data_IF_310480724674
#
_entry.id   IF_310480724674
#
_cell.length_a   1.000
_cell.length_b   1.000
_cell.length_c   1.000
_cell.angle_alpha   90.00
_cell.angle_beta   90.00
_cell.angle_gamma   90.00
#
_symmetry.space_group_name_H-M   'P 1'
#
loop_
_entity.id
_entity.type
_entity.pdbx_description
1 polymer ?
#
# COMPACT_ATOMS: atom_id res chain seq x y z
N UNK A 1 36.67 -38.56 86.50
CA UNK A 1 35.79 -39.67 87.62
C UNK A 1 33.92 -38.84 87.39
N UNK A 2 33.35 -39.43 86.50
CA UNK A 2 31.76 -39.32 86.99
C UNK A 2 31.34 -38.24 86.68
N UNK A 3 30.25 -37.97 85.79
CA UNK A 3 29.20 -38.59 85.44
C UNK A 3 28.25 -37.86 84.49
N UNK A 4 27.74 -38.75 83.11
CA UNK A 4 26.85 -39.00 82.62
C UNK A 4 25.16 -37.98 82.79
N UNK A 5 25.04 -37.35 82.29
CA UNK A 5 23.84 -36.42 82.01
C UNK A 5 22.84 -37.45 80.96
N UNK A 6 21.85 -37.75 81.41
CA UNK A 6 20.97 -38.50 80.84
C UNK A 6 19.36 -38.48 81.56
N UNK A 7 18.30 -37.94 80.94
CA UNK A 7 17.15 -38.37 81.32
C UNK A 7 15.71 -36.69 81.12
N UNK A 8 15.07 -37.03 80.46
CA UNK A 8 14.17 -37.87 79.48
C UNK A 8 13.29 -37.63 78.69
N UNK A 9 13.23 -38.29 77.19
CA UNK A 9 11.87 -38.20 76.39
C UNK A 9 11.10 -39.09 76.41
N UNK A 10 9.53 -39.62 76.48
CA UNK A 10 9.09 -39.11 74.81
C UNK A 10 7.76 -38.54 75.04
N UNK A 11 7.08 -38.64 73.50
CA UNK A 11 5.60 -38.78 73.14
C UNK A 11 4.51 -37.74 73.12
N UNK A 12 4.08 -37.34 72.61
CA UNK A 12 2.89 -37.69 71.21
C UNK A 12 1.56 -37.75 71.74
N UNK A 13 0.71 -36.77 70.57
CA UNK A 13 0.21 -36.37 69.41
C UNK A 13 -0.48 -35.51 68.81
N UNK A 14 -1.27 -34.72 68.20
CA UNK A 14 -0.55 -34.82 67.03
C UNK A 14 -1.55 -33.89 65.98
N UNK A 15 -1.73 -33.52 64.81
CA UNK A 15 -2.70 -32.92 63.67
C UNK A 15 -2.35 -30.89 63.75
N UNK A 16 -2.22 -30.62 62.96
CA UNK A 16 -2.16 -30.97 61.11
C UNK A 16 -3.12 -30.00 60.99
N UNK A 17 -3.92 -29.17 60.03
CA UNK A 17 -3.06 -28.85 58.65
C UNK A 17 -3.44 -27.42 58.48
N UNK A 18 -2.91 -26.96 57.12
CA UNK A 18 -2.84 -25.67 57.05
C UNK A 18 -2.16 -24.41 56.55
N UNK A 19 -0.85 -25.12 55.80
CA UNK A 19 -0.44 -23.62 55.35
C UNK A 19 -0.82 -23.24 53.97
N UNK A 20 -1.56 -21.70 53.74
CA UNK A 20 -1.82 -21.52 52.71
C UNK A 20 -0.95 -20.21 52.04
N UNK A 21 0.04 -20.31 51.27
CA UNK A 21 1.36 -19.86 50.40
C UNK A 21 0.47 -18.67 49.66
N UNK A 22 0.20 -18.02 50.32
CA UNK A 22 -0.24 -16.32 49.27
C UNK A 22 0.91 -16.25 48.21
N UNK A 23 1.02 -16.55 47.60
CA UNK A 23 1.80 -16.00 46.14
C UNK A 23 1.34 -14.78 45.84
N UNK A 24 1.69 -13.52 47.13
CA UNK A 24 1.88 -12.14 46.60
C UNK A 24 2.37 -12.04 45.61
N UNK A 25 2.08 -11.94 43.99
CA UNK A 25 2.35 -11.56 43.02
C UNK A 25 2.40 -10.09 42.94
N UNK A 26 3.46 -9.98 42.98
CA UNK A 26 4.23 -7.44 43.14
C UNK A 26 4.13 -8.23 41.53
N UNK A 27 2.74 -7.28 40.87
CA UNK A 27 2.57 -6.92 39.35
C UNK A 27 3.51 -5.40 39.58
N UNK A 28 5.33 -6.20 39.06
CA UNK A 28 5.69 -4.86 38.62
C UNK A 28 5.41 -4.21 37.85
N UNK A 29 4.74 -3.07 38.05
CA UNK A 29 4.29 -1.85 36.70
C UNK A 29 5.30 -1.48 35.91
N UNK A 30 5.10 -2.10 34.56
CA UNK A 30 5.81 -2.21 33.57
C UNK A 30 6.06 -0.85 33.10
N UNK A 31 6.52 0.38 33.35
CA UNK A 31 7.04 1.52 32.32
C UNK A 31 7.13 1.16 31.44
N UNK A 32 6.08 1.27 30.60
CA UNK A 32 6.28 0.77 28.57
C UNK A 32 7.15 2.45 28.94
N UNK A 33 8.24 1.87 28.07
CA UNK A 33 9.34 3.10 27.39
C UNK A 33 8.63 4.23 26.79
N UNK A 34 8.65 5.24 27.01
CA UNK A 34 7.77 6.26 26.56
C UNK A 34 7.96 6.75 25.30
N UNK A 35 8.06 6.04 24.27
CA UNK A 35 8.41 6.72 22.73
C UNK A 35 7.23 7.65 22.51
N UNK A 36 8.07 8.47 22.53
CA UNK A 36 6.52 9.85 22.32
C UNK A 36 6.57 9.65 20.89
N UNK A 37 5.19 8.92 20.59
CA UNK A 37 5.14 9.10 19.29
C UNK A 37 4.67 10.75 18.23
N UNK A 38 5.08 10.71 17.23
CA UNK A 38 4.93 12.05 16.72
C UNK A 38 4.51 11.65 15.59
N UNK A 39 2.99 12.10 16.22
CA UNK A 39 2.07 12.65 14.76
C UNK A 39 1.87 13.45 14.05
N UNK A 40 1.60 12.77 12.50
CA UNK A 40 1.62 13.69 11.19
C UNK A 40 0.78 14.98 10.99
N UNK A 41 1.07 16.22 11.31
CA UNK A 41 0.18 16.60 10.26
C UNK A 41 -1.30 16.43 9.80
N UNK A 42 -2.16 16.85 9.56
CA UNK A 42 -3.35 17.05 8.59
C UNK A 42 -3.49 17.72 7.76
N UNK A 43 -3.08 17.63 6.34
CA UNK A 43 -3.12 18.43 5.08
C UNK A 43 -4.27 18.15 4.30
N UNK A 44 -4.72 19.58 3.49
CA UNK A 44 -5.77 18.94 2.70
C UNK A 44 -5.74 18.02 1.70
N UNK A 45 -4.68 17.38 1.21
CA UNK A 45 -4.54 16.68 0.84
C UNK A 45 -3.59 15.30 1.18
N UNK A 46 -3.69 14.83 2.19
CA UNK A 46 -2.68 14.06 2.89
C UNK A 46 -3.92 12.78 3.62
N UNK A 47 -5.06 13.30 3.96
CA UNK A 47 -6.20 12.25 4.75
C UNK A 47 -6.37 10.87 4.80
N UNK A 48 -5.86 10.66 3.70
CA UNK A 48 -5.50 8.84 3.39
C UNK A 48 -4.80 8.45 4.06
N UNK A 49 -3.84 9.14 3.80
CA UNK A 49 -2.35 8.40 4.41
C UNK A 49 -2.52 9.29 5.93
N UNK A 50 -2.18 9.84 6.46
CA UNK A 50 -2.97 10.59 7.71
C UNK A 50 -3.69 9.58 8.67
N UNK A 51 -4.39 9.19 8.15
CA UNK A 51 -5.61 7.81 9.07
C UNK A 51 -5.39 7.13 9.09
N UNK A 52 -4.48 6.57 8.12
CA UNK A 52 -3.84 5.09 8.10
C UNK A 52 -2.87 4.92 9.18
N UNK A 53 -2.06 6.20 9.34
CA UNK A 53 -1.00 6.51 10.55
C UNK A 53 -1.10 6.62 11.83
N UNK A 54 -2.56 7.45 11.91
CA UNK A 54 -3.22 7.35 12.89
C UNK A 54 -3.59 6.52 13.55
N UNK A 55 -4.26 5.81 12.96
CA UNK A 55 -4.66 3.74 13.45
C UNK A 55 -3.64 3.51 13.88
N UNK A 56 -2.54 3.23 13.25
CA UNK A 56 -1.31 2.37 13.79
C UNK A 56 -0.93 3.11 14.92
N UNK A 57 -0.80 4.49 15.24
CA UNK A 57 -0.87 4.78 16.24
C UNK A 57 -1.33 4.98 17.52
N UNK A 58 -2.41 4.56 17.72
CA UNK A 58 -3.38 5.01 18.44
C UNK A 58 -3.61 3.52 18.88
N UNK A 59 -3.83 2.32 18.06
CA UNK A 59 -3.76 1.20 18.34
C UNK A 59 -2.41 0.66 18.90
N UNK A 60 -1.78 1.16 18.82
CA UNK A 60 -0.04 0.66 19.51
C UNK A 60 -0.01 1.16 21.33
N UNK A 61 -1.18 2.70 21.38
CA UNK A 61 -1.83 2.86 22.33
C UNK A 61 -2.97 2.27 23.32
N UNK A 62 -3.55 1.35 22.46
CA UNK A 62 -4.84 0.56 23.15
C UNK A 62 -5.98 1.92 23.27
N UNK A 63 -5.94 2.90 22.40
CA UNK A 63 -7.12 3.85 22.72
C UNK A 63 -7.97 3.77 21.39
N UNK A 64 -7.44 3.53 20.18
CA UNK A 64 -8.28 3.18 18.87
C UNK A 64 -9.64 2.74 19.03
N UNK A 65 -10.47 1.88 20.18
CA UNK A 65 -11.38 1.73 20.49
C UNK A 65 -12.60 2.95 20.75
N UNK A 66 -11.85 4.06 21.33
CA UNK A 66 -12.84 5.68 21.44
C UNK A 66 -13.10 5.79 19.72
N UNK A 67 -12.09 5.58 18.64
CA UNK A 67 -12.38 6.06 17.57
C UNK A 67 -13.43 5.41 17.28
N UNK A 68 -13.23 3.98 17.22
CA UNK A 68 -14.16 2.84 16.86
C UNK A 68 -15.67 3.13 17.21
N UNK A 69 -15.67 2.73 18.30
CA UNK A 69 -16.84 3.52 19.25
C UNK A 69 -17.15 1.61 19.39
N UNK A 70 -16.78 1.27 19.89
CA UNK A 70 -16.98 -0.37 20.01
C UNK A 70 -16.96 -0.12 21.45
N UNK A 71 -18.56 -0.34 22.26
CA UNK A 71 -18.30 -0.82 23.71
C UNK A 71 -18.48 0.22 24.76
N UNK A 72 -18.32 0.02 25.88
CA UNK A 72 -17.87 1.13 26.85
C UNK A 72 -17.09 1.74 26.66
N UNK A 73 -16.84 3.06 25.84
CA UNK A 73 -15.51 3.83 26.36
C UNK A 73 -15.42 4.77 27.57
N UNK A 74 -14.63 4.72 27.92
CA UNK A 74 -14.28 5.19 29.55
C UNK A 74 -13.43 6.57 29.09
N UNK A 75 -14.38 7.66 29.41
CA UNK A 75 -14.10 9.53 29.68
C UNK A 75 -12.73 9.93 29.23
N UNK A 76 -11.63 8.65 30.14
CA UNK A 76 -10.40 8.83 30.13
C UNK A 76 -9.83 8.53 28.67
N UNK A 77 -10.13 7.51 28.38
CA UNK A 77 -9.84 6.83 26.61
C UNK A 77 -10.31 7.30 26.12
N UNK A 78 -11.19 8.22 25.52
CA UNK A 78 -11.77 9.37 25.05
C UNK A 78 -11.37 9.95 24.66
N UNK A 79 -10.77 10.92 25.83
CA UNK A 79 -9.90 12.24 25.80
C UNK A 79 -8.44 11.87 25.60
N UNK A 80 -8.04 11.19 26.05
CA UNK A 80 -6.60 10.28 25.49
C UNK A 80 -6.73 10.20 23.85
N UNK A 81 -7.83 9.55 23.23
CA UNK A 81 -7.35 9.40 22.09
C UNK A 81 -8.40 10.91 21.32
N UNK A 82 -8.85 11.52 21.94
CA UNK A 82 -8.84 12.92 21.08
C UNK A 82 -7.92 14.23 20.90
N UNK A 83 -6.93 13.94 22.13
CA UNK A 83 -5.80 15.03 22.56
C UNK A 83 -4.78 15.04 20.85
N UNK A 84 -4.93 13.76 20.59
CA UNK A 84 -3.28 13.54 19.76
C UNK A 84 -4.02 14.19 18.20
N UNK A 85 -5.70 13.82 18.23
CA UNK A 85 -6.90 14.36 16.77
C UNK A 85 -6.49 15.83 16.75
N UNK A 86 -6.39 16.95 18.17
CA UNK A 86 -6.52 18.07 18.49
C UNK A 86 -5.55 18.68 18.29
N UNK A 87 -4.01 17.80 18.48
CA UNK A 87 -2.53 18.64 18.27
C UNK A 87 -2.18 18.42 17.16
N UNK A 88 -3.04 17.64 16.09
CA UNK A 88 -2.48 17.49 14.35
C UNK A 88 -3.23 18.05 13.95
N UNK A 89 -4.73 18.61 13.93
CA UNK A 89 -5.63 19.46 12.71
C UNK A 89 -4.96 20.78 12.63
N UNK A 90 -5.08 21.31 11.49
CA UNK A 90 -5.45 22.61 11.40
C UNK A 90 -5.97 23.50 12.44
N UNK A 91 -5.53 24.73 13.24
CA UNK A 91 -6.20 25.83 13.85
C UNK A 91 -7.88 25.60 13.73
N UNK A 92 -8.62 25.84 12.07
CA UNK A 92 -9.70 26.14 11.73
C UNK A 92 -10.42 24.73 11.95
N UNK A 93 -10.10 23.37 12.12
CA UNK A 93 -10.26 22.58 11.92
C UNK A 93 -10.64 21.70 13.18
N UNK A 94 -10.13 22.47 14.26
CA UNK A 94 -10.30 22.34 16.14
C UNK A 94 -11.21 22.54 15.99
N UNK A 95 -11.53 23.78 16.00
CA UNK A 95 -12.83 24.67 16.36
C UNK A 95 -14.15 23.67 15.57
N UNK A 96 -14.54 22.93 14.83
CA UNK A 96 -15.37 22.19 14.04
C UNK A 96 -15.63 21.01 15.01
N UNK A 97 -13.90 20.27 15.74
CA UNK A 97 -14.22 19.64 16.20
C UNK A 97 -14.52 19.68 17.54
N UNK A 98 -14.16 20.46 18.35
CA UNK A 98 -14.91 20.99 19.98
C UNK A 98 -16.05 20.45 19.93
N UNK A 99 -17.04 21.12 18.88
CA UNK A 99 -18.44 21.15 18.68
C UNK A 99 -19.18 19.43 18.94
N UNK A 100 -18.20 18.34 19.37
CA UNK A 100 -18.43 16.96 19.11
C UNK A 100 -18.58 16.43 20.76
N UNK A 101 -19.39 16.13 21.24
CA UNK A 101 -19.14 14.95 22.24
C UNK A 101 -18.57 13.98 22.42
N UNK A 102 -17.95 13.09 21.36
CA UNK A 102 -17.51 11.81 21.51
C UNK A 102 -16.05 12.04 20.32
N UNK A 103 -15.42 10.90 20.79
CA UNK A 103 -13.38 11.23 19.82
C UNK A 103 -14.50 10.33 18.40
N UNK A 104 -15.19 10.04 17.96
CA UNK A 104 -15.63 9.12 17.49
C UNK A 104 -16.59 10.31 16.18
N UNK A 105 -17.28 10.97 16.81
CA UNK A 105 -17.79 11.98 16.28
C UNK A 105 -16.70 13.46 15.41
N UNK A 106 -16.63 13.38 16.52
CA UNK A 106 -15.01 14.52 15.82
C UNK A 106 -14.30 13.35 14.71
N UNK A 107 -13.80 12.04 14.68
CA UNK A 107 -13.15 11.40 13.84
C UNK A 107 -14.23 11.33 12.11
N UNK A 108 -15.47 10.98 12.70
CA UNK A 108 -16.00 10.89 11.69
C UNK A 108 -16.26 12.40 10.75
N UNK A 109 -16.84 13.61 11.78
CA UNK A 109 -16.48 14.92 10.75
C UNK A 109 -15.39 15.19 10.33
N UNK A 110 -14.40 14.32 10.95
CA UNK A 110 -12.70 14.47 10.16
C UNK A 110 -13.19 13.82 8.54
N UNK A 111 -13.60 12.58 8.92
CA UNK A 111 -13.67 11.93 7.63
C UNK A 111 -14.70 12.46 6.26
N UNK A 112 -15.52 13.19 6.92
CA UNK A 112 -16.46 13.75 6.39
C UNK A 112 -15.96 14.71 5.24
N UNK A 113 -15.83 15.47 6.03
CA UNK A 113 -15.17 16.93 5.31
C UNK A 113 -14.34 16.17 3.88
N UNK A 114 -13.04 15.54 4.13
CA UNK A 114 -12.35 14.63 3.11
C UNK A 114 -12.84 13.41 2.46
N UNK A 115 -14.30 13.19 2.57
CA UNK A 115 -15.03 12.33 1.81
C UNK A 115 -14.64 13.05 -0.03
N UNK A 116 -14.54 14.30 0.01
CA UNK A 116 -14.33 15.10 -1.27
C UNK A 116 -13.40 14.98 -2.10
N UNK A 117 -12.04 14.77 -0.97
CA UNK A 117 -10.69 14.38 -1.48
C UNK A 117 -10.43 12.62 -1.60
N UNK A 118 -11.41 12.08 -0.64
CA UNK A 118 -11.23 10.99 -1.29
C UNK A 118 -12.14 10.16 -3.10
N UNK A 119 -13.85 11.19 -2.90
CA UNK A 119 -13.95 11.28 -4.42
C UNK A 119 -13.34 11.46 -5.57
N UNK A 120 -12.49 12.71 -5.38
CA UNK A 120 -11.88 13.36 -6.37
C UNK A 120 -10.71 12.63 -6.94
N UNK A 121 -10.19 12.03 -5.75
CA UNK A 121 -8.96 10.92 -6.25
C UNK A 121 -9.34 9.37 -6.55
N UNK A 122 -10.13 9.20 -6.40
CA UNK A 122 -11.04 7.89 -7.37
C UNK A 122 -11.59 8.33 -8.34
N UNK A 123 -12.15 9.64 -9.16
CA UNK A 123 -12.65 9.52 -9.91
C UNK A 123 -11.30 10.11 -10.65
N UNK A 124 -10.05 10.86 -10.41
CA UNK A 124 -8.89 10.74 -11.17
C UNK A 124 -8.05 9.36 -11.97
N UNK A 125 -8.18 8.68 -10.77
CA UNK A 125 -7.85 6.99 -10.83
C UNK A 125 -8.43 6.33 -12.37
N UNK A 126 -10.47 6.94 -11.89
CA UNK A 126 -11.59 6.44 -13.32
C UNK A 126 -10.96 7.12 -14.52
N UNK A 127 -10.64 7.87 -14.24
CA UNK A 127 -10.02 8.65 -15.70
C UNK A 127 -8.91 8.54 -15.96
N UNK A 128 -7.78 8.37 -15.98
CA UNK A 128 -6.85 7.41 -15.69
C UNK A 128 -6.72 6.17 -16.45
N UNK A 129 -7.94 5.09 -16.02
CA UNK A 129 -7.74 4.00 -16.21
C UNK A 129 -8.75 4.03 -17.52
N UNK A 130 -9.62 4.37 -17.70
CA UNK A 130 -10.27 5.08 -18.89
C UNK A 130 -9.21 5.37 -20.11
N UNK A 131 -8.43 6.24 -19.45
CA UNK A 131 -7.04 7.26 -20.56
C UNK A 131 -6.53 5.55 -21.09
N UNK A 132 -6.06 4.71 -20.46
CA UNK A 132 -5.14 3.56 -20.72
C UNK A 132 -6.17 2.87 -21.44
N UNK A 133 -7.04 2.55 -21.04
CA UNK A 133 -7.97 1.33 -21.94
C UNK A 133 -8.30 2.09 -23.17
N UNK A 134 -8.32 3.16 -23.51
CA UNK A 134 -8.12 3.91 -24.64
C UNK A 134 -7.52 3.83 -25.38
N UNK A 135 -5.87 3.60 -24.80
CA UNK A 135 -4.71 3.60 -25.73
C UNK A 135 -5.05 2.65 -26.75
N UNK A 136 -4.61 3.21 -28.18
CA UNK A 136 -3.64 2.07 -28.88
C UNK A 136 -2.66 2.46 -29.45
N UNK A 137 -1.48 2.17 -30.33
CA UNK A 137 -0.70 2.75 -30.79
C UNK A 137 -0.85 3.32 -32.17
N UNK A 138 -0.31 4.11 -32.73
CA UNK A 138 -0.87 4.75 -34.15
C UNK A 138 0.26 4.05 -35.06
N UNK A 139 -0.38 4.31 -36.30
CA UNK A 139 0.51 3.71 -37.44
C UNK A 139 1.94 3.76 -37.50
N UNK A 140 2.08 5.22 -37.71
CA UNK A 140 3.36 6.03 -38.25
C UNK A 140 4.34 5.85 -36.34
N UNK A 141 3.57 5.69 -35.56
CA UNK A 141 4.06 5.82 -33.90
C UNK A 141 5.22 4.76 -33.70
N UNK A 142 6.69 4.96 -32.97
CA UNK A 142 7.71 3.95 -32.54
C UNK A 142 6.60 2.94 -31.43
N UNK A 143 7.31 2.37 -31.12
CA UNK A 143 7.61 1.09 -30.04
C UNK A 143 8.14 1.88 -28.76
N UNK A 144 8.78 2.42 -28.84
CA UNK A 144 9.88 3.54 -28.27
C UNK A 144 8.05 4.68 -27.54
N UNK A 145 8.19 5.59 -28.46
CA UNK A 145 7.01 6.76 -28.22
C UNK A 145 6.18 5.91 -27.24
N UNK A 146 5.56 4.94 -27.82
CA UNK A 146 4.27 4.49 -27.49
C UNK A 146 4.40 3.83 -26.03
N UNK A 147 5.56 2.95 -25.81
CA UNK A 147 5.85 2.47 -25.08
C UNK A 147 6.15 3.61 -23.24
N UNK A 148 6.14 4.55 -23.42
CA UNK A 148 6.90 5.89 -22.98
C UNK A 148 5.09 6.55 -22.76
N UNK A 149 4.19 6.20 -24.00
CA UNK A 149 2.97 7.31 -23.48
C UNK A 149 1.91 6.47 -22.28
N UNK A 150 2.27 4.73 -22.44
CA UNK A 150 1.49 3.70 -21.64
C UNK A 150 2.27 3.81 -20.50
N UNK A 151 3.48 3.56 -20.14
CA UNK A 151 4.58 3.87 -18.99
C UNK A 151 4.28 5.32 -18.01
N UNK A 152 3.96 6.30 -18.79
CA UNK A 152 3.38 7.36 -18.49
C UNK A 152 2.02 7.88 -17.56
N UNK A 153 1.27 7.09 -18.28
CA UNK A 153 -0.07 7.05 -17.52
C UNK A 153 -0.26 5.81 -16.72
N UNK A 154 0.49 4.60 -16.56
CA UNK A 154 0.67 3.60 -15.68
C UNK A 154 1.23 4.11 -14.22
N UNK A 155 2.10 5.24 -14.28
CA UNK A 155 2.89 5.83 -13.17
C UNK A 155 2.07 7.05 -12.84
N UNK A 156 1.41 7.63 -13.67
CA UNK A 156 -0.10 8.75 -13.09
C UNK A 156 -0.66 7.91 -11.70
N UNK A 157 -1.42 6.85 -12.28
CA UNK A 157 -1.76 5.92 -11.44
C UNK A 157 -1.36 5.57 -9.97
N UNK A 158 -0.15 4.81 -10.90
CA UNK A 158 1.14 4.80 -9.31
C UNK A 158 0.83 5.71 -8.39
N UNK A 159 1.23 6.79 -8.85
CA UNK A 159 1.60 7.72 -8.04
C UNK A 159 0.59 8.73 -7.41
N UNK A 160 -0.98 8.04 -7.30
CA UNK A 160 -2.50 8.52 -6.64
C UNK A 160 -2.69 7.40 -5.66
N UNK A 161 -1.41 5.98 -6.24
CA UNK A 161 -1.64 5.33 -4.74
C UNK A 161 -2.46 3.91 -5.46
N UNK A 162 -2.87 4.07 -6.73
CA UNK A 162 -3.12 2.64 -6.81
C UNK A 162 -2.07 1.56 -7.40
N UNK A 163 -1.96 0.52 -7.38
CA UNK A 163 -1.26 -0.47 -7.65
C UNK A 163 -1.79 -1.06 -8.91
N UNK A 164 -0.67 -0.98 -10.15
CA UNK A 164 -1.16 -2.13 -11.21
C UNK A 164 -0.15 -2.74 -11.44
N UNK A 165 0.09 -4.00 -11.72
CA UNK A 165 0.16 -5.36 -11.76
C UNK A 165 0.93 -4.85 -13.14
N UNK A 166 2.71 -5.49 -12.82
CA UNK A 166 3.40 -5.57 -14.03
C UNK A 166 3.00 -6.50 -15.28
N UNK A 167 2.40 -7.58 -15.04
CA UNK A 167 1.86 -8.59 -16.05
C UNK A 167 0.69 -7.51 -16.97
N UNK A 168 -0.50 -6.57 -16.35
CA UNK A 168 -1.42 -5.64 -16.48
C UNK A 168 -1.01 -5.24 -17.69
N UNK A 169 0.13 -4.23 -17.51
CA UNK A 169 1.05 -3.49 -18.51
C UNK A 169 1.80 -3.76 -19.71
N UNK A 170 2.35 -5.15 -19.43
CA UNK A 170 2.39 -6.35 -20.58
C UNK A 170 1.77 -6.59 -21.54
N UNK A 171 0.35 -7.27 -20.90
CA UNK A 171 -1.18 -7.59 -21.50
C UNK A 171 -1.30 -6.74 -22.53
N UNK A 172 -1.50 -5.48 -21.74
CA UNK A 172 -2.37 -3.91 -22.76
C UNK A 172 -1.37 -3.67 -23.45
N UNK A 173 0.03 -3.83 -23.30
CA UNK A 173 1.31 -3.22 -24.33
C UNK A 173 1.14 -4.27 -25.63
N UNK A 174 0.59 -5.84 -25.25
CA UNK A 174 0.60 -6.94 -26.71
C UNK A 174 -1.09 -6.77 -27.24
N UNK A 175 -2.05 -6.02 -26.34
CA UNK A 175 -3.14 -6.03 -27.17
C UNK A 175 -3.26 -4.80 -27.75
N UNK A 176 -2.47 -3.85 -27.51
CA UNK A 176 -2.71 -2.35 -27.96
C UNK A 176 -1.76 -1.97 -29.43
N UNK A 177 -0.70 -2.55 -29.33
CA UNK A 177 0.31 -2.28 -30.90
C UNK A 177 -0.58 -2.44 -31.86
N UNK A 178 0.23 -1.58 -32.90
CA UNK A 178 -0.28 -1.91 -33.94
C UNK A 178 -0.13 -3.51 -34.81
N UNK A 179 -1.12 -3.39 -36.32
CA UNK A 179 -1.28 -5.09 -36.92
C UNK A 179 -0.25 -5.49 -37.05
N UNK A 180 0.85 -4.17 -37.28
CA UNK A 180 2.26 -4.92 -38.14
C UNK A 180 3.35 -5.20 -36.69
N UNK A 181 2.82 -5.73 -35.45
CA UNK A 181 3.48 -6.27 -34.55
C UNK A 181 2.65 -7.86 -34.17
N UNK A 182 1.97 -8.14 -35.12
CA UNK A 182 0.86 -8.87 -34.92
C UNK A 182 1.63 -10.96 -34.67
N UNK A 183 2.52 -10.94 -35.18
CA UNK A 183 3.73 -12.11 -35.19
C UNK A 183 4.33 -12.06 -34.24
N UNK A 184 5.04 -11.06 -33.90
CA UNK A 184 5.81 -11.06 -33.12
C UNK A 184 4.82 -11.25 -31.45
N UNK A 185 3.84 -10.65 -31.33
CA UNK A 185 2.61 -11.09 -30.76
C UNK A 185 2.14 -12.09 -30.06
N UNK A 186 1.96 -12.85 -31.26
CA UNK A 186 1.53 -13.90 -30.86
C UNK A 186 2.66 -15.44 -30.73
N UNK A 187 3.71 -14.74 -31.12
CA UNK A 187 4.98 -15.51 -31.22
C UNK A 187 5.37 -15.75 -29.57
N UNK A 188 5.37 -13.91 -28.69
CA UNK A 188 5.54 -14.18 -27.52
C UNK A 188 4.42 -14.60 -26.77
N UNK A 189 2.95 -15.09 -26.90
CA UNK A 189 1.68 -15.40 -25.98
C UNK A 189 2.38 -16.84 -26.45
N UNK A 190 2.15 -17.50 -27.62
CA UNK A 190 2.58 -18.88 -28.12
C UNK A 190 4.13 -19.54 -26.85
N UNK A 191 5.06 -18.90 -27.23
CA UNK A 191 6.31 -19.38 -26.66
C UNK A 191 6.79 -18.67 -25.21
N UNK A 192 6.54 -17.20 -25.10
CA UNK A 192 7.20 -16.80 -23.65
C UNK A 192 5.98 -16.93 -22.35
N UNK A 193 6.51 -16.17 -21.40
CA UNK A 193 5.55 -16.74 -20.06
C UNK A 193 5.06 -15.24 -19.85
N UNK A 194 3.85 -14.57 -20.30
CA UNK A 194 3.53 -13.26 -20.22
C UNK A 194 3.27 -13.12 -18.39
N UNK A 195 2.80 -13.80 -17.64
CA UNK A 195 2.82 -13.65 -16.67
C UNK A 195 3.90 -13.53 -15.62
N UNK A 196 5.12 -13.81 -16.41
CA UNK A 196 6.82 -13.50 -15.38
C UNK A 196 7.23 -12.42 -16.37
N UNK A 197 6.83 -12.13 -17.58
CA UNK A 197 7.90 -11.07 -18.81
C UNK A 197 7.45 -9.76 -17.80
N UNK A 198 8.88 -8.89 -17.77
CA UNK A 198 9.23 -7.34 -17.52
C UNK A 198 8.62 -6.81 -18.98
N UNK A 199 7.89 -5.23 -18.38
CA UNK A 199 7.44 -4.20 -19.31
C UNK A 199 8.73 -3.74 -20.25
N UNK A 200 9.60 -4.25 -19.60
CA UNK A 200 10.94 -3.27 -20.14
C UNK A 200 11.82 -4.64 -21.46
N UNK A 201 11.59 -6.17 -20.75
CA UNK A 201 11.62 -7.00 -21.77
C UNK A 201 11.02 -7.36 -23.21
N UNK A 202 9.45 -6.87 -22.91
CA UNK A 202 8.49 -6.84 -23.52
C UNK A 202 8.75 -5.79 -24.63
N UNK A 203 8.87 -4.70 -24.21
CA UNK A 203 9.35 -3.10 -24.47
C UNK A 203 10.56 -3.71 -25.92
N UNK A 204 11.55 -4.30 -25.21
CA UNK A 204 13.13 -4.77 -25.88
C UNK A 204 12.19 -6.38 -27.18
N UNK A 205 11.81 -6.89 -27.02
CA UNK A 205 11.31 -8.08 -28.20
C UNK A 205 10.89 -7.31 -29.22
N UNK A 206 10.06 -6.18 -28.98
CA UNK A 206 9.62 -5.55 -29.59
C UNK A 206 9.87 -4.21 -30.68
N UNK A 207 11.09 -3.97 -29.62
CA UNK A 207 11.76 -3.13 -30.75
C UNK A 207 13.12 -3.90 -31.83
N UNK A 208 13.13 -4.50 -30.99
CA UNK A 208 13.92 -5.85 -31.76
C UNK A 208 13.29 -6.14 -32.79
N UNK A 209 11.95 -6.38 -33.23
CA UNK A 209 11.35 -6.45 -34.05
C UNK A 209 10.74 -5.44 -35.13
N UNK A 210 10.63 -4.18 -34.41
CA UNK A 210 10.69 -2.99 -35.09
C UNK A 210 11.41 -2.56 -35.84
N UNK A 211 13.08 -2.99 -35.42
CA UNK A 211 14.27 -3.20 -36.26
C UNK A 211 14.60 -3.51 -37.50
N UNK A 212 14.07 -5.11 -37.56
CA UNK A 212 14.31 -6.01 -38.30
C UNK A 212 12.99 -5.80 -39.62
N UNK A 213 11.94 -5.19 -39.26
CA UNK A 213 10.99 -4.85 -40.22
C UNK A 213 11.71 -3.49 -41.43
N UNK A 214 12.32 -2.25 -40.09
CA UNK A 214 12.82 -1.04 -40.63
C UNK A 214 14.13 -2.08 -42.32
N UNK A 215 14.78 -3.36 -41.57
CA UNK A 215 15.70 -3.84 -42.31
C UNK A 215 15.09 -4.56 -43.72
N UNK A 216 14.06 -4.66 -43.47
CA UNK A 216 13.97 -5.69 -44.91
C UNK A 216 12.41 -4.43 -45.92
N UNK A 217 12.10 -3.45 -45.31
CA UNK A 217 11.69 -2.29 -45.86
C UNK A 217 13.14 -1.32 -47.26
N UNK A 218 14.10 -1.77 -46.66
CA UNK A 218 15.11 -0.96 -47.43
C UNK A 218 15.92 -2.24 -48.35
N UNK A 219 15.82 -3.55 -47.97
CA UNK A 219 16.16 -4.28 -49.06
C UNK A 219 15.25 -4.37 -50.30
N UNK A 220 13.62 -4.16 -50.23
CA UNK A 220 12.71 -4.20 -51.29
C UNK A 220 12.69 -3.19 -51.89
N UNK A 221 13.26 -1.84 -51.26
CA UNK A 221 13.08 -0.68 -52.29
C UNK A 221 14.38 -0.65 -52.85
N UNK A 222 15.68 -0.81 -52.14
CA UNK A 222 16.40 -1.44 -53.22
C UNK A 222 16.15 -2.48 -54.15
N UNK A 223 15.91 -3.38 -54.40
CA UNK A 223 15.48 -4.70 -55.23
C UNK A 223 14.52 -3.80 -56.27
N UNK A 224 13.68 -3.13 -55.88
CA UNK A 224 12.60 -2.19 -57.04
C UNK A 224 13.04 -0.92 -57.18
N UNK A 225 14.34 -0.50 -57.27
CA UNK A 225 15.23 0.40 -57.83
C UNK A 225 15.98 -0.01 -58.63
N UNK A 226 16.42 -1.27 -58.57
CA UNK A 226 16.97 -2.41 -59.41
C UNK A 226 16.48 -2.86 -60.28
N UNK A 227 15.21 -3.21 -60.05
CA UNK A 227 14.27 -3.30 -61.47
C UNK A 227 14.20 -2.49 -62.54
N UNK A 228 13.37 -1.51 -61.47
CA UNK A 228 13.09 -0.19 -62.41
C UNK A 228 14.15 0.25 -63.57
N UNK A 229 15.39 -0.08 -63.05
CA UNK A 229 16.59 0.25 -63.32
C UNK A 229 17.00 -0.23 -64.47
N UNK A 230 16.75 -1.68 -64.69
CA UNK A 230 16.59 -2.76 -65.58
C UNK A 230 15.77 -2.79 -66.57
N UNK A 231 14.86 -2.00 -66.41
CA UNK A 231 13.37 -1.84 -66.96
C UNK A 231 13.86 -0.42 -68.10
N UNK A 232 14.63 -0.15 -68.46
CA UNK A 232 15.05 1.35 -69.12
C UNK A 232 16.19 1.11 -69.92
N UNK A 233 16.52 -0.12 -70.10
CA UNK A 233 17.16 -0.57 -71.51
C UNK A 233 17.33 -1.45 -72.00
#
# INVERSE_FOLDING_TARGET
MSSDGVHKLPSRCSSGNGSSDGHELVVQQVKEAGVTVRYPMLLENNYGVWAVKMKIFMRAQGVWAAVEGDGVVDDKKGQMALAPIVQVVPEAVVLAIVEKDTTKEAWDALKEVHIGEDRVRKANVQTLKRELERMYMEDVETIGEYAMKLTTIVNKIRAVGTKVEETTVVEKLLHTVTDKFQYIVGTIEQWGDVSKMSVIETIGCLKTYEASLAGQRRSKEGEQQLLLTRAKW
#
